data_IF_966239688401
#
_entry.id   IF_966239688401
#
_cell.length_a   1.000
_cell.length_b   1.000
_cell.length_c   1.000
_cell.angle_alpha   90.00
_cell.angle_beta   90.00
_cell.angle_gamma   90.00
#
_symmetry.space_group_name_H-M   'P 1'
#
loop_
_entity.id
_entity.type
_entity.pdbx_description
1 polymer ?
#
# COMPACT_ATOMS: atom_id res chain seq x y z
N UNK A 1 -0.86 17.08 4.52
CA UNK A 1 -0.40 17.93 5.69
C UNK A 1 -1.11 19.52 5.71
N UNK A 2 -1.52 19.78 6.96
CA UNK A 2 -1.33 20.75 7.21
C UNK A 2 -0.53 21.41 8.09
N UNK A 3 -0.20 22.39 7.99
CA UNK A 3 1.24 23.54 9.18
C UNK A 3 0.38 24.67 9.38
N UNK A 4 0.02 25.27 9.95
CA UNK A 4 -0.45 26.46 10.81
C UNK A 4 0.35 26.96 11.80
N UNK A 5 0.97 28.54 11.88
CA UNK A 5 1.34 29.23 12.81
C UNK A 5 0.53 29.25 13.64
N UNK A 6 0.79 29.48 14.70
CA UNK A 6 0.53 29.20 16.14
C UNK A 6 0.96 30.77 16.51
N UNK A 7 1.95 30.81 16.85
CA UNK A 7 2.53 32.57 16.83
C UNK A 7 3.79 32.61 15.62
N UNK A 8 4.91 33.77 15.67
CA UNK A 8 5.66 34.22 14.96
C UNK A 8 7.23 32.66 14.90
N UNK A 9 7.35 31.87 16.22
CA UNK A 9 7.86 30.80 16.02
C UNK A 9 7.50 29.50 16.01
N UNK A 10 6.07 29.21 16.53
CA UNK A 10 5.71 28.07 16.87
C UNK A 10 4.58 27.48 15.76
N UNK A 11 4.72 25.95 15.05
CA UNK A 11 4.23 25.90 13.94
C UNK A 11 3.26 24.74 14.86
N UNK A 12 1.50 24.16 14.43
CA UNK A 12 1.09 22.93 14.22
C UNK A 12 1.10 22.43 12.80
N UNK A 13 1.66 21.43 13.54
CA UNK A 13 1.40 20.23 11.91
C UNK A 13 0.08 18.99 12.32
N UNK A 14 -0.74 19.12 11.62
CA UNK A 14 -1.57 17.94 11.45
C UNK A 14 -1.03 17.14 10.15
N UNK A 15 -0.98 15.68 10.39
CA UNK A 15 -1.01 14.89 9.66
C UNK A 15 -1.71 13.80 9.58
N UNK A 16 -2.62 13.64 8.99
CA UNK A 16 -4.22 13.07 9.47
C UNK A 16 -4.54 11.75 8.42
N UNK A 17 -3.95 10.98 7.64
CA UNK A 17 -4.20 10.10 6.90
C UNK A 17 -2.75 9.11 6.55
N UNK A 18 -1.49 9.60 6.94
CA UNK A 18 -0.26 8.87 6.16
C UNK A 18 0.59 8.70 7.90
N UNK A 19 1.50 7.59 7.29
CA UNK A 19 2.75 7.10 8.54
C UNK A 19 4.06 7.28 7.39
N UNK A 20 4.96 7.51 8.24
CA UNK A 20 6.23 7.55 7.75
C UNK A 20 7.22 8.92 7.90
N UNK A 21 7.99 9.59 6.87
CA UNK A 21 8.84 10.47 7.54
C UNK A 21 8.71 11.67 6.33
N UNK A 22 9.12 12.48 7.00
CA UNK A 22 9.17 13.63 6.43
C UNK A 22 10.02 14.49 6.38
N UNK A 23 11.32 14.93 5.70
CA UNK A 23 12.59 16.18 6.00
C UNK A 23 12.22 17.08 5.60
N UNK A 24 12.65 18.02 6.87
CA UNK A 24 13.08 19.28 6.71
C UNK A 24 14.47 19.69 6.41
N UNK A 25 14.96 20.94 6.39
CA UNK A 25 16.18 21.72 5.83
C UNK A 25 17.37 21.34 6.79
N UNK A 26 16.78 21.08 8.27
CA UNK A 26 17.56 20.82 9.22
C UNK A 26 17.50 19.39 10.17
N UNK A 27 15.85 19.13 9.72
CA UNK A 27 15.52 18.04 11.32
C UNK A 27 14.68 17.18 10.07
N UNK A 28 13.89 16.06 10.78
CA UNK A 28 12.93 15.12 10.10
C UNK A 28 11.74 15.55 11.28
N UNK A 29 10.12 15.14 10.73
CA UNK A 29 9.08 14.79 11.36
C UNK A 29 8.71 13.53 10.65
N UNK A 30 8.71 12.76 12.03
CA UNK A 30 8.62 10.79 12.33
C UNK A 30 6.86 10.97 11.96
N UNK A 31 6.59 10.25 11.45
CA UNK A 31 5.27 10.39 11.56
C UNK A 31 4.71 9.28 11.81
N UNK A 32 4.27 8.81 13.29
CA UNK A 32 3.86 7.56 13.69
C UNK A 32 2.59 6.94 13.71
N UNK A 33 2.88 5.40 13.21
CA UNK A 33 0.92 5.42 13.33
C UNK A 33 0.21 5.33 14.57
N UNK A 34 -1.01 5.35 14.42
CA UNK A 34 -2.29 5.74 15.31
C UNK A 34 -2.03 4.49 16.30
N UNK A 35 -1.84 3.09 15.76
CA UNK A 35 -1.37 1.59 16.83
C UNK A 35 -0.55 0.97 16.76
N UNK A 36 -0.02 0.45 17.44
CA UNK A 36 1.33 -0.29 17.88
C UNK A 36 1.56 -0.75 16.35
N UNK A 37 2.91 -0.48 15.71
CA UNK A 37 3.66 -0.82 14.25
C UNK A 37 3.38 -2.29 13.82
N UNK A 38 3.15 -3.59 14.89
CA UNK A 38 3.08 -5.12 14.76
C UNK A 38 1.44 -4.82 14.13
N UNK A 39 0.76 -4.04 14.69
CA UNK A 39 -1.06 -4.32 14.59
C UNK A 39 -1.07 -3.57 12.68
N UNK A 40 -0.72 -2.68 12.53
CA UNK A 40 -0.61 -2.01 11.38
C UNK A 40 0.06 -2.45 10.29
N UNK A 41 1.46 -3.21 10.87
CA UNK A 41 1.89 -4.15 9.65
C UNK A 41 1.23 -5.79 9.10
N UNK A 42 0.38 -5.81 10.16
CA UNK A 42 -0.52 -6.77 10.08
C UNK A 42 -1.59 -6.55 9.42
N UNK A 43 -2.23 -5.51 9.25
CA UNK A 43 -3.29 -4.93 8.55
C UNK A 43 -3.23 -4.16 7.05
N UNK A 44 -1.67 -4.24 6.72
CA UNK A 44 -0.92 -4.34 5.91
C UNK A 44 -0.71 -5.02 5.14
N UNK A 45 -0.59 -6.19 5.56
CA UNK A 45 -0.69 -7.63 4.82
C UNK A 45 -1.49 -7.94 4.54
N UNK A 46 -2.66 -7.65 5.66
CA UNK A 46 -4.24 -8.50 5.08
C UNK A 46 -4.77 -7.86 3.94
N UNK A 47 -4.06 -6.16 3.12
CA UNK A 47 -4.39 -5.79 2.48
C UNK A 47 -3.91 -5.72 1.30
N UNK A 48 -3.02 -6.99 1.32
CA UNK A 48 -2.19 -6.84 0.25
C UNK A 48 -1.28 -6.22 -0.32
N UNK A 49 -0.62 -5.54 0.82
CA UNK A 49 0.32 -3.80 0.26
C UNK A 49 1.44 -4.40 0.26
N UNK A 50 2.05 -5.91 0.71
CA UNK A 50 3.05 -6.73 0.78
C UNK A 50 2.82 -7.88 1.47
N UNK A 51 3.27 -9.15 0.52
CA UNK A 51 3.45 -10.17 1.24
C UNK A 51 3.18 -10.50 2.75
N UNK A 52 2.79 -11.24 2.96
CA UNK A 52 2.32 -11.74 4.43
C UNK A 52 3.72 -12.18 5.10
N UNK A 53 4.11 -13.17 4.50
CA UNK A 53 5.69 -14.07 5.11
C UNK A 53 6.50 -12.80 5.71
N UNK A 54 6.78 -11.77 4.74
CA UNK A 54 7.87 -10.97 5.30
C UNK A 54 7.94 -10.46 6.72
N UNK A 55 6.30 -10.32 6.97
CA UNK A 55 5.95 -10.17 8.18
C UNK A 55 6.45 -11.05 9.52
N UNK A 56 6.30 -12.20 9.26
CA UNK A 56 6.41 -13.74 10.10
C UNK A 56 7.69 -13.96 10.23
N UNK A 57 8.78 -13.48 8.88
CA UNK A 57 10.24 -13.17 9.47
C UNK A 57 10.80 -12.03 10.06
N UNK A 58 10.15 -11.35 10.82
CA UNK A 58 10.32 -10.26 11.18
C UNK A 58 10.30 -9.78 12.49
N UNK A 59 12.04 -10.15 13.65
CA UNK A 59 11.23 -9.25 14.94
C UNK A 59 11.73 -7.53 15.01
N UNK A 60 10.22 -6.92 14.86
CA UNK A 60 10.00 -5.88 15.05
C UNK A 60 10.62 -5.61 16.33
N UNK A 61 11.87 -4.63 16.42
CA UNK A 61 12.00 -3.97 17.77
C UNK A 61 10.84 -2.87 18.34
N UNK A 62 11.39 -2.88 19.76
CA UNK A 62 10.71 -1.43 19.89
C UNK A 62 10.66 -0.28 19.61
N UNK A 63 11.67 -0.06 19.03
CA UNK A 63 11.70 1.79 18.09
C UNK A 63 11.72 1.65 17.08
N UNK A 64 11.17 0.55 16.57
CA UNK A 64 11.54 0.35 14.74
C UNK A 64 10.43 0.97 14.27
N UNK A 65 11.10 2.08 13.23
CA UNK A 65 10.06 3.22 12.21
C UNK A 65 9.61 2.37 11.62
N UNK A 66 8.22 2.64 10.79
CA UNK A 66 7.77 2.00 9.48
C UNK A 66 8.42 1.70 8.63
N UNK A 67 8.99 3.34 8.10
CA UNK A 67 10.14 3.13 6.69
C UNK A 67 11.14 2.34 6.81
N UNK A 68 11.94 2.38 8.24
CA UNK A 68 12.91 1.41 7.88
C UNK A 68 12.75 -0.20 8.30
N UNK A 69 11.84 -0.60 8.81
CA UNK A 69 11.35 -1.74 8.42
C UNK A 69 10.66 -2.26 6.71
N UNK A 70 9.91 -1.17 6.49
CA UNK A 70 10.22 -1.15 4.82
C UNK A 70 11.35 -1.05 4.14
N UNK A 71 12.32 -0.86 4.33
CA UNK A 71 13.58 -0.16 3.69
C UNK A 71 14.27 -1.44 3.64
N UNK A 72 13.95 -1.82 5.37
CA UNK A 72 14.90 -3.12 5.36
C UNK A 72 14.32 -4.82 4.77
N UNK A 73 13.08 -4.37 4.63
CA UNK A 73 12.72 -5.76 2.97
C UNK A 73 12.57 -5.41 2.01
N UNK A 74 12.75 -4.34 1.65
CA UNK A 74 12.86 -3.84 0.32
C UNK A 74 14.03 -4.94 0.27
N UNK A 75 15.66 -4.31 0.84
CA UNK A 75 16.62 -4.39 0.45
C UNK A 75 17.40 -6.20 0.65
N UNK A 76 16.37 -6.13 1.68
CA UNK A 76 17.03 -8.34 1.77
C UNK A 76 15.87 -9.11 0.62
N UNK A 77 14.79 -8.28 0.04
CA UNK A 77 14.34 -8.83 -1.06
C UNK A 77 14.87 -8.85 -2.26
N UNK A 78 15.47 -7.75 -2.49
CA UNK A 78 16.31 -7.28 -3.46
C UNK A 78 17.19 -8.16 -3.37
N UNK A 79 18.17 -8.43 -2.51
CA UNK A 79 19.23 -9.10 -2.26
C UNK A 79 19.15 -11.00 -2.58
N UNK A 80 17.60 -10.84 -2.15
CA UNK A 80 17.31 -12.65 -2.40
C UNK A 80 16.95 -12.26 -3.95
N UNK A 81 16.40 -11.49 -5.30
CA UNK A 81 16.30 -11.67 -6.23
C UNK A 81 17.66 -11.68 -6.99
N UNK A 82 18.60 -10.91 -6.31
CA UNK A 82 19.70 -10.70 -7.42
C UNK A 82 20.61 -11.80 -7.27
N UNK A 83 20.56 -12.95 -5.92
CA UNK A 83 21.17 -14.15 -5.78
C UNK A 83 20.29 -15.08 -7.12
N UNK A 84 18.90 -14.83 -7.39
CA UNK A 84 18.45 -15.62 -8.33
C UNK A 84 18.02 -15.24 -9.95
N UNK A 85 19.17 -14.15 -9.62
CA UNK A 85 19.28 -13.82 -11.26
C UNK A 85 17.85 -12.86 -11.33
N UNK A 86 18.32 -11.69 -12.47
CA UNK A 86 17.38 -10.86 -13.07
C UNK A 86 16.73 -11.30 -14.06
N UNK A 87 15.30 -11.11 -14.08
CA UNK A 87 14.54 -11.40 -15.48
C UNK A 87 14.98 -10.20 -16.13
N UNK A 88 15.44 -11.07 -17.87
CA UNK A 88 15.87 -10.53 -18.82
C UNK A 88 14.78 -10.23 -20.00
N UNK A 89 13.91 -9.51 -20.60
CA UNK A 89 13.47 -9.64 -21.93
C UNK A 89 14.26 -9.51 -22.68
N UNK A 90 13.16 -9.53 -23.91
CA UNK A 90 14.17 -9.72 -25.59
C UNK A 90 13.85 -8.09 -26.09
N UNK A 91 14.54 -7.08 -26.13
CA UNK A 91 14.18 -5.88 -26.61
C UNK A 91 14.54 -6.13 -28.09
N UNK A 92 13.84 -5.37 -28.76
CA UNK A 92 13.83 -5.41 -30.40
C UNK A 92 14.65 -4.15 -30.72
N UNK A 93 16.00 -4.04 -30.99
CA UNK A 93 16.78 -3.14 -31.32
C UNK A 93 17.21 -3.03 -33.13
N UNK A 94 16.72 -2.04 -33.51
CA UNK A 94 17.33 -1.56 -34.74
C UNK A 94 18.65 -0.83 -34.41
N UNK A 95 19.75 -1.69 -35.38
CA UNK A 95 21.25 -1.21 -35.48
C UNK A 95 21.74 -1.91 -37.16
N UNK A 96 22.49 -0.43 -36.65
CA UNK A 96 24.16 -0.93 -38.13
C UNK A 96 24.97 -2.09 -37.18
N UNK A 97 25.19 -3.31 -38.10
CA UNK A 97 25.87 -4.23 -38.11
C UNK A 97 27.26 -3.91 -39.08
N UNK A 98 28.11 -4.75 -38.61
CA UNK A 98 29.15 -5.79 -39.75
C UNK A 98 28.46 -6.93 -40.29
N UNK A 99 27.88 -7.99 -39.88
CA UNK A 99 27.02 -8.30 -40.45
C UNK A 99 25.92 -8.82 -40.15
N UNK A 100 24.85 -9.64 -40.62
CA UNK A 100 23.30 -9.62 -40.68
C UNK A 100 23.26 -10.16 -39.44
N UNK A 101 21.87 -9.74 -38.94
CA UNK A 101 21.28 -10.77 -37.35
C UNK A 101 19.89 -10.33 -37.52
N UNK A 102 18.91 -11.32 -37.42
CA UNK A 102 17.68 -10.62 -37.56
C UNK A 102 17.11 -10.42 -38.77
N UNK A 103 16.16 -9.36 -38.52
CA UNK A 103 15.49 -8.96 -40.23
C UNK A 103 16.70 -7.60 -40.68
N UNK A 104 16.38 -7.65 -41.87
CA UNK A 104 18.07 -6.88 -42.62
C UNK A 104 16.63 -6.16 -43.21
N UNK A 105 17.10 -4.24 -43.36
CA UNK A 105 16.29 -3.79 -43.72
C UNK A 105 16.86 -3.44 -45.37
N UNK A 106 17.28 -4.01 -46.16
CA UNK A 106 17.58 -4.20 -47.12
C UNK A 106 17.80 -3.23 -48.15
N UNK A 107 16.71 -2.33 -47.85
CA UNK A 107 16.65 -0.70 -49.07
C UNK A 107 17.82 0.08 -48.36
N UNK A 108 17.77 0.07 -47.06
CA UNK A 108 19.00 1.07 -46.34
C UNK A 108 20.18 0.59 -46.36
N UNK A 109 20.32 -0.88 -46.04
CA UNK A 109 21.87 -1.40 -46.60
C UNK A 109 22.09 -1.33 -47.75
N UNK A 110 21.39 -1.18 -48.83
CA UNK A 110 22.01 -1.14 -50.39
C UNK A 110 22.10 0.58 -50.39
N UNK A 111 21.31 1.12 -49.64
CA UNK A 111 21.95 2.67 -49.77
C UNK A 111 23.30 3.05 -49.30
N UNK A 112 23.40 2.22 -48.41
CA UNK A 112 24.42 2.67 -47.08
C UNK A 112 26.12 2.04 -47.77
N UNK A 113 25.67 0.69 -48.46
CA UNK A 113 26.72 0.41 -49.63
C UNK A 113 27.30 1.37 -50.77
N UNK A 114 26.23 1.65 -51.14
CA UNK A 114 26.60 2.40 -52.26
C UNK A 114 26.77 4.18 -51.90
N UNK A 115 26.61 4.59 -50.34
CA UNK A 115 27.60 5.61 -49.69
C UNK A 115 28.78 5.78 -49.78
N UNK A 116 29.00 4.40 -48.94
CA UNK A 116 31.03 3.99 -48.93
C UNK A 116 31.23 3.42 -48.11
N UNK A 117 29.22 3.02 -47.15
CA UNK A 117 29.78 2.79 -46.06
C UNK A 117 28.87 1.92 -45.68
N UNK A 118 29.75 0.53 -45.73
CA UNK A 118 29.35 -0.83 -45.55
C UNK A 118 28.53 -1.60 -44.55
N UNK A 119 27.35 -0.81 -43.92
CA UNK A 119 26.29 -1.06 -42.65
C UNK A 119 25.36 -1.85 -43.34
N UNK A 120 25.07 -3.05 -42.19
CA UNK A 120 23.88 -3.90 -42.10
C UNK A 120 22.76 -3.23 -41.40
N UNK A 121 21.64 -2.83 -41.77
CA UNK A 121 20.73 -1.91 -41.19
C UNK A 121 19.64 -2.87 -40.87
N UNK A 122 19.72 -3.82 -39.19
CA UNK A 122 19.02 -5.21 -39.23
C UNK A 122 17.92 -4.68 -37.91
N UNK A 123 17.15 -5.35 -37.62
CA UNK A 123 16.51 -5.30 -36.45
C UNK A 123 16.54 -6.61 -35.90
N UNK A 124 17.29 -6.39 -34.43
CA UNK A 124 17.27 -8.10 -34.40
C UNK A 124 16.88 -7.72 -32.64
N UNK A 125 16.47 -9.13 -31.89
CA UNK A 125 16.37 -8.69 -30.60
C UNK A 125 17.55 -9.58 -29.55
N UNK A 126 17.73 -8.42 -28.80
CA UNK A 126 18.08 -8.20 -27.28
C UNK A 126 18.41 -8.70 -26.20
N UNK A 127 18.42 -10.20 -25.62
CA UNK A 127 18.42 -10.45 -24.70
C UNK A 127 18.82 -9.02 -23.41
N UNK A 128 17.98 -8.26 -22.84
CA UNK A 128 18.43 -6.86 -21.88
C UNK A 128 18.18 -7.46 -19.85
N UNK A 129 19.03 -7.11 -19.64
CA UNK A 129 18.24 -6.93 -17.94
C UNK A 129 17.46 -5.49 -18.12
N UNK A 130 17.39 -4.85 -18.80
CA UNK A 130 16.62 -3.47 -18.72
C UNK A 130 14.79 -3.70 -19.05
N UNK A 131 14.54 -4.41 -18.14
CA UNK A 131 13.17 -4.56 -17.64
C UNK A 131 12.55 -3.44 -16.60
N UNK A 132 10.96 -3.17 -17.23
CA UNK A 132 10.42 -2.22 -16.34
C UNK A 132 10.15 -2.29 -14.86
N UNK A 133 10.35 -4.32 -14.26
CA UNK A 133 10.18 -5.02 -13.30
C UNK A 133 11.76 -4.15 -12.79
N UNK A 134 12.99 -4.31 -13.39
CA UNK A 134 14.24 -4.15 -13.33
C UNK A 134 14.76 -2.68 -13.13
N UNK A 135 14.31 -1.46 -13.41
CA UNK A 135 13.89 -0.41 -13.34
C UNK A 135 13.22 -0.17 -12.27
N UNK A 136 11.92 -0.27 -12.11
CA UNK A 136 11.58 -0.24 -10.33
C UNK A 136 12.30 -0.21 -9.44
N UNK A 137 13.05 -1.49 -9.44
CA UNK A 137 13.44 -2.13 -8.55
C UNK A 137 14.93 -1.23 -7.94
N UNK A 138 15.99 -0.60 -9.43
CA UNK A 138 16.59 0.37 -9.38
C UNK A 138 16.50 1.52 -9.11
N UNK A 139 15.50 2.19 -9.54
CA UNK A 139 14.50 3.51 -8.97
C UNK A 139 14.16 3.71 -7.16
N UNK A 140 13.67 2.83 -7.19
CA UNK A 140 13.09 2.58 -5.55
C UNK A 140 15.05 2.32 -4.54
N UNK A 141 15.85 1.32 -5.25
CA UNK A 141 16.86 1.35 -4.22
C UNK A 141 17.41 2.57 -4.08
N UNK A 142 17.49 3.47 -5.56
CA UNK A 142 18.43 4.97 -6.00
C UNK A 142 17.75 5.90 -4.69
N UNK A 143 16.11 5.91 -4.76
CA UNK A 143 15.42 6.74 -3.67
C UNK A 143 15.35 6.00 -1.86
N UNK A 144 16.06 5.36 -1.91
CA UNK A 144 16.05 4.46 -0.62
C UNK A 144 17.91 5.58 -0.02
N UNK A 145 18.79 5.35 -1.23
CA UNK A 145 20.03 6.13 -1.02
C UNK A 145 19.75 7.90 -0.74
N UNK A 146 18.69 8.20 -1.13
CA UNK A 146 18.14 9.91 -1.03
C UNK A 146 18.01 9.84 0.18
N UNK A 147 17.99 9.19 1.31
CA UNK A 147 17.12 9.22 2.50
C UNK A 147 18.66 9.29 3.47
N UNK A 148 18.40 10.24 4.40
CA UNK A 148 19.52 10.82 5.66
C UNK A 148 19.24 9.97 6.49
N UNK A 149 18.34 9.30 6.61
CA UNK A 149 17.79 8.32 8.40
C UNK A 149 18.04 7.20 8.01
N UNK A 150 18.23 6.62 7.04
CA UNK A 150 18.71 5.46 6.19
C UNK A 150 20.02 5.33 6.91
N UNK A 151 20.03 3.74 7.83
CA UNK A 151 21.28 2.90 8.33
C UNK A 151 22.13 2.93 7.50
N UNK A 152 23.63 3.29 7.90
CA UNK A 152 24.82 2.75 7.31
C UNK A 152 24.76 1.31 6.72
N UNK A 153 24.48 0.36 7.31
CA UNK A 153 24.18 -0.56 6.94
C UNK A 153 23.01 -0.87 5.68
N UNK A 154 21.82 -0.33 5.26
CA UNK A 154 20.92 -0.41 4.74
C UNK A 154 21.01 0.88 3.27
N UNK A 155 21.86 2.05 3.58
CA UNK A 155 22.40 2.07 2.79
C UNK A 155 24.27 1.63 1.68
N UNK A 156 25.21 0.88 2.75
CA UNK A 156 25.90 0.17 1.72
C UNK A 156 25.19 -0.77 0.73
N UNK A 157 24.31 -1.71 1.48
CA UNK A 157 23.63 -2.85 0.78
C UNK A 157 22.73 -2.22 -0.46
N UNK A 158 22.43 -1.03 -0.31
CA UNK A 158 21.62 -0.26 -1.52
C UNK A 158 22.39 0.06 -2.65
N UNK A 159 23.45 0.87 -2.22
CA UNK A 159 24.91 1.19 -3.07
C UNK A 159 25.39 -0.16 -3.67
N UNK A 160 25.26 -1.46 -3.35
CA UNK A 160 25.40 -3.06 -4.06
C UNK A 160 24.67 -3.08 -4.73
N UNK A 161 23.05 -3.42 -4.67
CA UNK A 161 22.05 -3.40 -5.26
C UNK A 161 22.10 -1.81 -6.67
N UNK A 162 22.75 -1.13 -6.34
CA UNK A 162 22.77 -0.09 -7.66
C UNK A 162 23.68 -0.72 -8.79
N UNK A 163 24.91 -0.96 -7.65
CA UNK A 163 26.07 -1.53 -8.68
C UNK A 163 25.85 -2.48 -9.48
N UNK A 164 24.77 -3.47 -9.00
CA UNK A 164 24.67 -4.64 -9.42
C UNK A 164 23.32 -4.71 -10.78
N UNK A 165 22.73 -3.40 -10.90
CA UNK A 165 21.64 -2.90 -11.67
C UNK A 165 22.18 -1.27 -12.60
N UNK A 166 23.57 -1.47 -12.76
CA UNK A 166 24.49 -0.49 -13.58
C UNK A 166 23.87 -0.14 -15.29
N UNK A 167 23.66 -1.38 -15.74
CA UNK A 167 23.19 -1.43 -17.13
C UNK A 167 21.64 -1.62 -17.38
N UNK A 168 20.70 -1.51 -15.92
CA UNK A 168 19.60 -1.21 -16.29
C UNK A 168 19.07 -0.09 -15.99
N UNK A 169 18.32 0.59 -16.93
CA UNK A 169 18.13 2.05 -17.62
C UNK A 169 16.85 2.96 -16.58
N UNK A 170 16.92 3.97 -16.70
CA UNK A 170 15.93 4.52 -15.80
C UNK A 170 14.65 4.44 -15.88
N UNK A 171 14.20 4.84 -14.55
CA UNK A 171 12.30 4.86 -14.59
C UNK A 171 11.30 5.37 -15.72
N UNK A 172 10.60 4.77 -16.03
CA UNK A 172 9.42 5.28 -17.01
C UNK A 172 8.27 5.53 -16.49
N UNK A 173 7.56 6.40 -17.32
CA UNK A 173 5.94 6.25 -16.28
C UNK A 173 5.19 5.09 -16.29
N UNK A 174 5.19 4.09 -17.42
CA UNK A 174 4.70 2.94 -17.52
C UNK A 174 5.26 2.06 -16.70
N UNK A 175 6.14 2.09 -16.38
CA UNK A 175 7.21 0.80 -15.60
C UNK A 175 6.47 0.63 -14.03
N UNK A 176 5.63 1.69 -13.02
CA UNK A 176 4.91 1.44 -12.43
C UNK A 176 3.58 0.76 -12.37
N UNK A 177 2.96 0.57 -13.20
CA UNK A 177 1.74 0.10 -13.60
C UNK A 177 1.75 -1.65 -14.11
N UNK A 178 3.28 -2.00 -14.30
CA UNK A 178 3.71 -3.69 -14.35
C UNK A 178 2.83 -4.66 -13.58
N UNK A 179 2.89 -5.47 -13.93
CA UNK A 179 2.63 -6.68 -13.10
C UNK A 179 2.85 -8.01 -13.56
N UNK A 180 3.12 -9.14 -12.52
CA UNK A 180 3.88 -9.75 -12.54
C UNK A 180 2.29 -11.14 -13.17
N UNK A 181 3.79 -11.65 -13.87
CA UNK A 181 3.25 -13.12 -14.33
C UNK A 181 4.24 -14.21 -13.95
N UNK A 182 3.60 -15.70 -14.36
CA UNK A 182 4.30 -16.85 -13.89
C UNK A 182 5.88 -16.88 -13.68
N UNK A 183 6.68 -15.85 -14.96
CA UNK A 183 7.59 -15.92 -15.09
C UNK A 183 8.55 -15.28 -14.30
N UNK A 184 7.87 -13.98 -14.02
CA UNK A 184 8.58 -13.05 -13.31
C UNK A 184 8.24 -13.23 -11.71
N UNK A 185 7.44 -14.00 -11.06
CA UNK A 185 7.41 -14.57 -10.07
C UNK A 185 7.83 -14.36 -8.84
N UNK A 186 9.02 -14.72 -9.34
CA UNK A 186 10.43 -14.51 -8.23
C UNK A 186 10.18 -12.85 -7.83
N UNK A 187 9.70 -11.74 -8.17
CA UNK A 187 9.87 -11.00 -8.13
C UNK A 187 8.64 -10.25 -7.10
N UNK A 188 7.91 -11.07 -6.53
CA UNK A 188 6.67 -11.09 -5.68
C UNK A 188 6.67 -10.60 -4.22
N UNK A 189 8.24 -10.52 -3.83
CA UNK A 189 8.46 -9.66 -2.64
C UNK A 189 9.28 -8.02 -2.71
N UNK A 190 9.87 -8.29 -3.95
CA UNK A 190 10.70 -6.92 -3.73
C UNK A 190 9.89 -5.51 -4.72
N UNK A 191 9.40 -6.28 -5.83
CA UNK A 191 8.02 -5.41 -6.46
C UNK A 191 6.92 -4.79 -5.90
N UNK A 192 6.41 -5.07 -4.82
CA UNK A 192 5.12 -4.36 -4.17
C UNK A 192 6.15 -3.66 -3.03
N UNK A 193 7.70 -3.64 -2.72
CA UNK A 193 8.13 -2.61 -1.48
C UNK A 193 8.43 -1.54 -2.67
N UNK A 194 9.07 -2.11 -3.47
CA UNK A 194 9.84 -0.80 -4.60
C UNK A 194 8.47 -0.31 -5.12
N UNK A 195 7.58 -0.57 -5.44
CA UNK A 195 6.37 0.34 -5.46
C UNK A 195 5.50 1.37 -4.33
N UNK A 196 5.64 0.92 -3.29
CA UNK A 196 5.72 1.51 -2.07
C UNK A 196 6.55 2.28 -2.05
N UNK A 197 7.61 2.48 -1.61
CA UNK A 197 8.72 3.09 -1.68
C UNK A 197 8.14 4.21 -2.62
N UNK A 198 8.45 3.97 -3.95
CA UNK A 198 8.43 4.89 -5.39
C UNK A 198 7.06 6.34 -5.15
N UNK A 199 5.84 5.40 -4.45
CA UNK A 199 4.41 5.62 -4.62
C UNK A 199 4.69 7.13 -3.18
N UNK A 200 4.94 5.97 -2.37
CA UNK A 200 5.32 6.92 -1.02
C UNK A 200 5.81 8.39 -0.80
N UNK A 201 7.51 7.75 -1.82
CA UNK A 201 8.42 8.78 -1.88
C UNK A 201 8.22 10.45 -2.93
N UNK A 202 8.44 11.56 -2.29
CA UNK A 202 8.50 12.81 -3.21
C UNK A 202 9.66 13.19 -2.46
N UNK A 203 10.34 14.24 -3.84
CA UNK A 203 11.70 14.85 -3.65
C UNK A 203 11.52 16.19 -4.01
N UNK A 204 11.54 17.14 -2.84
CA UNK A 204 11.08 18.43 -2.94
C UNK A 204 12.02 19.39 -3.34
N UNK A 205 12.74 20.38 -4.49
CA UNK A 205 14.19 20.58 -4.37
C UNK A 205 13.64 22.05 -4.43
N UNK A 206 13.83 22.52 -3.57
CA UNK A 206 13.56 23.78 -3.34
C UNK A 206 14.69 25.10 -3.22
N UNK A 207 14.59 26.39 -4.08
CA UNK A 207 15.58 27.13 -4.40
C UNK A 207 16.39 27.42 -2.93
N UNK A 208 17.61 26.60 -3.61
CA UNK A 208 18.54 26.34 -1.65
C UNK A 208 19.35 24.90 -2.15
N UNK A 209 20.50 24.77 -1.38
CA UNK A 209 21.28 23.67 -1.38
C UNK A 209 20.68 22.32 -1.02
N UNK A 210 19.45 22.22 -0.29
CA UNK A 210 19.08 21.08 0.53
C UNK A 210 17.67 21.06 -0.10
N UNK A 211 17.93 19.13 -0.72
CA UNK A 211 16.64 18.61 -0.70
C UNK A 211 16.21 18.34 0.27
N UNK A 212 14.81 18.22 0.04
CA UNK A 212 14.20 17.73 1.15
C UNK A 212 12.77 16.59 0.92
N UNK A 213 13.53 15.40 1.15
CA UNK A 213 12.95 14.07 1.41
C UNK A 213 11.64 13.69 1.66
N UNK A 214 10.87 13.39 1.26
CA UNK A 214 9.51 12.67 2.26
C UNK A 214 8.96 11.08 1.76
N UNK A 215 8.63 10.68 2.32
CA UNK A 215 8.06 9.31 2.20
C UNK A 215 7.08 9.36 3.31
N UNK A 216 5.51 9.11 2.64
CA UNK A 216 4.50 8.92 3.65
C UNK A 216 3.36 7.88 2.55
N UNK A 217 3.33 6.83 3.58
CA UNK A 217 2.24 5.94 2.71
C UNK A 217 0.95 6.29 3.70
N UNK A 218 -0.20 6.37 2.75
CA UNK A 218 -1.29 6.46 3.13
C UNK A 218 -2.31 5.69 3.63
N UNK A 219 -2.80 5.77 4.96
CA UNK A 219 -2.85 4.53 5.79
C UNK A 219 -4.71 4.11 5.62
N UNK A 220 -5.47 4.95 5.71
CA UNK A 220 -6.90 4.67 5.81
C UNK A 220 -7.70 3.57 5.16
N UNK A 221 -7.24 3.59 3.59
CA UNK A 221 -7.81 2.91 2.78
C UNK A 221 -6.92 0.95 3.21
N UNK A 222 -5.80 1.08 3.47
CA UNK A 222 -4.95 0.04 3.43
C UNK A 222 -5.38 -0.69 4.94
N UNK A 223 -5.47 0.28 6.03
CA UNK A 223 -6.31 -0.43 7.06
C UNK A 223 -8.12 -1.30 7.21
N UNK A 224 -8.61 -0.15 6.29
CA UNK A 224 -10.03 -0.61 6.33
C UNK A 224 -10.21 -1.90 5.20
N UNK A 225 -8.96 -1.89 4.34
CA UNK A 225 -9.27 -2.69 3.81
C UNK A 225 -8.84 -4.20 4.01
N UNK A 226 -7.73 -4.26 4.85
CA UNK A 226 -6.99 -5.11 6.04
C UNK A 226 -8.04 -5.42 7.01
N UNK A 227 -8.71 -4.76 7.67
CA UNK A 227 -10.21 -4.94 8.69
C UNK A 227 -10.65 -5.98 7.57
N UNK A 228 -11.32 -5.39 6.58
CA UNK A 228 -12.46 -6.12 6.14
C UNK A 228 -11.63 -7.62 5.40
N UNK A 229 -10.67 -7.63 4.99
CA UNK A 229 -9.91 -9.09 4.51
C UNK A 229 -9.98 -9.62 5.53
N UNK A 230 -9.58 -9.52 6.67
CA UNK A 230 -9.27 -10.16 7.64
C UNK A 230 -10.14 -10.72 8.89
N UNK A 231 -11.88 -9.81 8.17
CA UNK A 231 -13.14 -10.12 8.78
C UNK A 231 -13.92 -11.47 7.76
N UNK A 232 -13.28 -11.17 6.57
CA UNK A 232 -14.00 -11.95 5.07
C UNK A 232 -13.61 -13.45 5.48
N UNK A 233 -12.15 -13.38 6.24
CA UNK A 233 -11.43 -14.90 6.53
C UNK A 233 -12.55 -15.33 7.38
N UNK A 234 -12.54 -14.79 8.72
CA UNK A 234 -12.58 -15.18 10.13
C UNK A 234 -14.44 -15.35 9.79
N UNK A 235 -15.45 -14.79 9.28
CA UNK A 235 -16.65 -14.18 9.04
C UNK A 235 -17.21 -15.75 7.70
N UNK A 236 -16.10 -16.36 7.33
CA UNK A 236 -16.92 -16.83 6.09
C UNK A 236 -18.01 -18.31 6.24
N UNK A 237 -17.76 -18.69 7.44
CA UNK A 237 -18.92 -19.94 7.87
C UNK A 237 -20.25 -19.31 8.71
N UNK A 238 -20.15 -17.65 8.56
CA UNK A 238 -21.33 -17.38 9.33
C UNK A 238 -21.84 -16.22 8.51
N UNK A 239 -21.52 -15.68 7.46
CA UNK A 239 -21.57 -14.70 6.95
C UNK A 239 -20.59 -13.93 5.63
N UNK A 240 -21.01 -13.84 4.15
CA UNK A 240 -20.08 -12.76 3.55
C UNK A 240 -19.98 -11.72 3.96
N UNK A 241 -18.74 -11.30 3.73
CA UNK A 241 -18.63 -9.77 4.20
C UNK A 241 -17.85 -9.14 2.94
N UNK A 242 -18.30 -8.41 2.05
CA UNK A 242 -17.96 -7.77 1.48
C UNK A 242 -18.11 -6.04 1.22
N UNK A 243 -17.18 -4.99 0.18
CA UNK A 243 -17.35 -3.74 -0.24
C UNK A 243 -18.47 -3.81 -1.35
N UNK A 244 -19.61 -3.66 -1.11
CA UNK A 244 -20.16 -3.36 -2.46
C UNK A 244 -21.00 -1.94 -1.83
N UNK A 245 -20.90 -0.82 -3.46
CA UNK A 245 -21.26 0.39 -3.79
C UNK A 245 -23.04 0.27 -4.18
N UNK A 246 -23.56 1.18 -3.65
CA UNK A 246 -24.92 1.07 -4.50
C UNK A 246 -25.21 3.01 -4.51
N UNK A 247 -25.76 2.41 -6.15
CA UNK A 247 -26.25 4.16 -6.53
C UNK A 247 -27.51 4.42 -5.77
N UNK A 248 -27.36 6.17 -5.32
CA UNK A 248 -28.48 6.26 -5.04
C UNK A 248 -29.73 6.65 -6.19
N UNK A 249 -30.92 6.21 -5.80
CA UNK A 249 -32.24 6.35 -6.47
C UNK A 249 -32.55 7.33 -6.58
N UNK A 250 -32.50 8.05 -8.08
CA UNK A 250 -33.00 9.49 -9.04
C UNK A 250 -31.77 10.02 -8.71
N UNK A 251 -30.40 9.57 -8.49
CA UNK A 251 -28.70 10.11 -8.77
C UNK A 251 -27.92 9.18 -8.70
N UNK A 252 -27.60 9.16 -10.44
CA UNK A 252 -26.95 8.21 -10.70
C UNK A 252 -25.70 8.43 -10.54
N UNK A 253 -25.22 9.91 -10.29
CA UNK A 253 -23.60 10.31 -9.71
C UNK A 253 -23.49 9.85 -8.48
N UNK A 254 -24.15 10.14 -7.24
CA UNK A 254 -23.69 9.90 -6.15
C UNK A 254 -24.01 8.37 -6.07
N UNK A 255 -22.85 7.64 -5.44
CA UNK A 255 -22.77 6.21 -4.64
C UNK A 255 -22.99 6.00 -3.13
N UNK A 256 -23.46 5.27 -2.44
CA UNK A 256 -23.45 4.98 -0.79
C UNK A 256 -22.47 3.71 -1.08
N UNK A 257 -21.34 4.26 -0.41
CA UNK A 257 -19.98 2.89 -0.51
C UNK A 257 -19.53 2.27 1.26
N UNK A 258 -20.58 1.80 2.40
CA UNK A 258 -19.91 1.51 3.26
C UNK A 258 -18.90 0.47 3.03
N UNK A 259 -17.58 0.55 3.91
CA UNK A 259 -16.68 -0.53 3.92
C UNK A 259 -17.22 -1.87 4.11
N UNK A 260 -18.07 -2.51 4.74
CA UNK A 260 -18.99 -3.92 5.21
C UNK A 260 -19.82 -3.58 4.86
N UNK A 261 -19.98 -4.48 3.84
CA UNK A 261 -21.68 -5.53 4.19
C UNK A 261 -22.04 -6.69 4.39
N UNK A 262 -22.62 -6.92 5.40
CA UNK A 262 -22.61 -8.52 5.37
C UNK A 262 -23.97 -9.17 4.94
N UNK A 263 -23.24 -10.40 4.23
CA UNK A 263 -24.82 -11.12 4.06
C UNK A 263 -25.15 -10.67 2.44
N UNK A 264 -26.79 -10.49 2.71
CA UNK A 264 -27.32 -10.39 1.53
C UNK A 264 -27.89 -8.46 2.00
N UNK A 265 -27.26 -8.28 2.46
CA UNK A 265 -27.10 -6.51 3.43
C UNK A 265 -28.31 -6.86 4.42
N UNK A 266 -27.63 -7.88 5.26
CA UNK A 266 -28.76 -8.02 6.84
C UNK A 266 -28.14 -6.74 7.67
N UNK A 267 -26.73 -6.55 7.84
CA UNK A 267 -25.88 -5.23 8.12
C UNK A 267 -25.16 -4.26 7.12
N UNK A 268 -24.97 -3.20 7.55
CA UNK A 268 -24.03 -2.51 7.32
C UNK A 268 -22.82 -2.15 7.98
N UNK A 269 -21.61 -1.52 7.58
CA UNK A 269 -20.11 -1.39 8.66
C UNK A 269 -19.79 -0.38 7.90
N UNK A 270 -18.69 0.65 8.62
CA UNK A 270 -17.63 1.77 8.34
C UNK A 270 -16.76 1.31 9.19
N UNK A 271 -15.32 1.15 8.38
CA UNK A 271 -14.16 0.99 8.99
C UNK A 271 -13.44 2.35 9.62
N UNK A 272 -13.13 3.06 10.96
CA UNK A 272 -12.21 4.01 11.47
C UNK A 272 -11.58 4.16 11.34
N UNK A 273 -10.08 4.67 10.82
CA UNK A 273 -8.55 4.15 11.55
C UNK A 273 -8.29 5.47 12.65
N UNK A 274 -8.94 5.69 13.52
CA UNK A 274 -9.18 6.72 14.74
C UNK A 274 -8.79 5.61 15.96
N UNK A 275 -8.11 6.49 16.83
CA UNK A 275 -8.18 5.68 17.95
C UNK A 275 -8.68 6.35 19.27
N UNK A 276 -10.04 5.85 19.98
CA UNK A 276 -10.96 6.33 20.77
C UNK A 276 -10.33 5.53 22.30
N UNK A 277 -10.24 6.42 23.06
CA UNK A 277 -10.13 6.38 24.73
C UNK A 277 -11.14 5.75 25.30
N UNK A 278 -12.19 5.90 24.81
CA UNK A 278 -14.01 5.84 25.74
C UNK A 278 -14.60 4.97 24.62
N UNK A 279 -14.34 4.63 23.49
CA UNK A 279 -14.87 3.50 22.69
C UNK A 279 -15.63 4.70 22.04
N UNK A 280 -16.49 5.78 21.96
CA UNK A 280 -17.31 6.92 21.54
C UNK A 280 -17.60 6.89 20.28
N UNK A 281 -18.44 6.84 19.67
CA UNK A 281 -18.57 6.83 17.71
C UNK A 281 -19.21 8.36 18.01
N UNK A 282 -17.99 9.06 17.15
CA UNK A 282 -18.47 10.87 16.69
C UNK A 282 -19.33 10.83 15.89
N UNK A 283 -20.45 12.14 16.19
CA UNK A 283 -21.02 12.27 15.43
C UNK A 283 -21.30 12.39 13.65
N UNK A 284 -19.97 12.49 12.92
CA UNK A 284 -19.63 12.26 11.70
C UNK A 284 -19.77 10.93 11.03
N UNK A 285 -19.76 9.60 11.90
CA UNK A 285 -19.50 8.32 12.01
C UNK A 285 -20.67 8.07 12.16
N UNK A 286 -21.42 8.32 12.65
CA UNK A 286 -22.69 8.04 13.52
C UNK A 286 -23.69 8.72 11.89
N UNK A 287 -24.08 9.83 11.21
CA UNK A 287 -24.39 10.25 10.29
C UNK A 287 -24.07 9.41 9.07
N UNK A 288 -22.86 8.88 9.19
CA UNK A 288 -22.36 8.07 8.16
C UNK A 288 -23.62 6.84 7.85
N UNK A 289 -22.85 5.87 9.05
CA UNK A 289 -23.59 4.59 9.24
C UNK A 289 -24.75 4.83 8.87
N UNK A 290 -25.81 5.79 9.35
CA UNK A 290 -27.13 5.86 9.44
C UNK A 290 -27.84 6.68 8.33
N UNK A 291 -26.73 7.07 7.28
CA UNK A 291 -26.74 7.05 5.93
C UNK A 291 -27.00 5.86 4.70
N UNK A 292 -26.15 4.96 5.27
CA UNK A 292 -25.68 3.90 4.58
C UNK A 292 -26.54 2.65 5.37
N UNK A 293 -27.26 2.51 5.91
CA UNK A 293 -28.15 1.93 6.72
C UNK A 293 -29.74 2.22 6.20
N UNK A 294 -29.71 3.04 6.40
CA UNK A 294 -31.09 3.79 5.42
C UNK A 294 -31.15 3.45 3.77
N UNK A 295 -29.85 3.74 3.42
CA UNK A 295 -29.87 3.67 1.85
C UNK A 295 -30.10 2.11 1.70
N UNK A 296 -28.99 1.02 2.40
CA UNK A 296 -29.57 -0.14 2.34
C UNK A 296 -30.67 -0.81 2.64
N UNK A 297 -31.64 -0.29 3.18
CA UNK A 297 -32.90 -0.32 3.77
C UNK A 297 -32.32 -1.72 5.34
N UNK A 298 -31.42 -1.40 5.97
CA UNK A 298 -30.99 -1.91 6.81
C UNK A 298 -31.10 -1.57 8.33
N UNK A 299 -31.60 -2.22 9.63
CA UNK A 299 -32.00 -1.39 10.73
C UNK A 299 -30.00 -1.85 11.74
N UNK A 300 -29.58 -2.63 11.22
CA UNK A 300 -28.13 -2.83 11.84
C UNK A 300 -27.34 -2.07 10.94
N UNK A 301 -26.16 -1.25 12.01
CA UNK A 301 -24.57 -0.73 11.68
C UNK A 301 -23.95 -1.00 12.31
N UNK A 302 -22.86 -0.87 11.99
CA UNK A 302 -21.47 -1.48 12.66
C UNK A 302 -20.89 -0.29 12.74
N UNK A 303 -20.09 0.44 13.44
CA UNK A 303 -18.79 1.22 13.28
C UNK A 303 -17.96 0.55 14.08
N UNK A 304 -16.45 0.53 13.26
CA UNK A 304 -15.15 0.04 13.80
C UNK A 304 -14.24 0.25 13.95
N UNK A 305 -13.88 0.82 15.10
CA UNK A 305 -12.89 1.77 15.26
C UNK A 305 -11.75 0.86 16.22
N UNK A 306 -10.54 1.51 16.62
CA UNK A 306 -9.45 0.86 17.65
C UNK A 306 -9.25 1.60 18.71
N UNK A 307 -9.23 0.97 20.31
CA UNK A 307 -9.52 1.15 21.11
C UNK A 307 -8.98 0.26 21.94
N UNK A 308 -9.21 0.52 23.11
CA UNK A 308 -8.47 -0.87 24.29
C UNK A 308 -9.65 -1.49 24.75
N UNK A 309 -11.12 -0.75 24.98
CA UNK A 309 -12.28 -1.28 25.16
C UNK A 309 -13.06 -2.23 23.57
N UNK A 310 -13.51 -3.51 23.41
CA UNK A 310 -13.17 -3.99 22.14
C UNK A 310 -14.66 -4.00 21.93
N UNK A 311 -15.92 -3.24 22.90
CA UNK A 311 -17.33 -3.12 23.07
C UNK A 311 -17.27 -1.74 23.41
N UNK A 312 -17.89 -0.65 21.89
CA UNK A 312 -18.00 0.90 22.08
C UNK A 312 -19.57 0.63 22.30
N UNK A 313 -20.02 2.35 22.01
CA UNK A 313 -21.31 2.37 22.58
C UNK A 313 -22.48 1.89 21.34
N UNK A 314 -23.62 1.83 21.80
CA UNK A 314 -24.67 1.11 21.78
C UNK A 314 -25.63 2.82 21.07
N UNK A 315 -25.91 3.09 20.34
CA UNK A 315 -26.99 4.26 19.67
C UNK A 315 -27.93 3.71 18.79
N UNK A 316 -28.88 4.29 19.20
CA UNK A 316 -30.70 3.67 18.29
C UNK A 316 -31.00 5.10 17.40
N UNK A 317 -30.97 5.04 16.35
CA UNK A 317 -31.50 6.30 15.17
C UNK A 317 -32.82 5.30 14.86
N UNK A 318 -33.49 6.55 15.00
CA UNK A 318 -34.85 5.89 14.71
C UNK A 318 -35.30 4.47 14.80
N UNK A 319 -35.31 3.21 13.29
CA UNK A 319 -35.00 2.31 13.20
C UNK A 319 -33.86 1.25 13.54
N UNK A 320 -32.80 2.27 13.17
CA UNK A 320 -31.59 1.95 13.19
C UNK A 320 -30.54 1.53 14.43
N UNK A 321 -30.17 0.48 14.71
CA UNK A 321 -29.48 0.36 15.64
C UNK A 321 -27.72 0.30 15.46
N UNK A 322 -27.05 1.40 15.72
CA UNK A 322 -25.38 1.34 15.45
C UNK A 322 -24.66 0.84 16.66
N UNK A 323 -23.61 -0.35 16.68
CA UNK A 323 -23.18 -0.34 17.32
C UNK A 323 -21.61 -0.30 17.65
N UNK A 324 -20.67 0.66 18.58
CA UNK A 324 -19.10 0.23 17.91
C UNK A 324 -18.48 -0.72 18.25
N UNK A 325 -17.59 -1.51 17.84
CA UNK A 325 -16.90 -2.48 18.04
C UNK A 325 -15.37 -1.96 17.78
N UNK A 326 -15.00 -2.52 18.58
CA UNK A 326 -13.29 -2.04 18.49
C UNK A 326 -12.21 -3.20 17.85
N UNK A 327 -11.20 -3.05 17.31
CA UNK A 327 -9.84 -3.60 17.07
C UNK A 327 -9.05 -3.16 18.02
N UNK A 328 -8.73 -4.31 19.48
CA UNK A 328 -8.35 -4.36 20.59
C UNK A 328 -6.80 -3.80 20.49
N UNK A 329 -6.73 -2.57 20.51
CA UNK A 329 -5.04 -2.33 20.67
C UNK A 329 -3.68 -2.35 21.80
N UNK A 330 -4.53 -3.12 22.67
CA UNK A 330 -4.04 -3.11 23.93
C UNK A 330 -3.23 -4.91 23.41
N UNK A 331 -3.59 -5.74 22.84
CA UNK A 331 -3.59 -7.15 23.01
C UNK A 331 -1.77 -6.65 21.85
N UNK A 332 -1.22 -7.34 22.10
CA UNK A 332 0.29 -7.86 21.72
C UNK A 332 0.51 -8.18 20.30
N UNK A 333 -0.51 -8.99 20.02
CA UNK A 333 -0.82 -10.17 19.13
C UNK A 333 -1.82 -9.76 18.28
N UNK A 334 -1.60 -9.37 16.71
CA UNK A 334 -3.04 -9.00 15.97
C UNK A 334 -3.75 -9.83 15.42
N UNK A 335 -3.55 -11.05 15.15
CA UNK A 335 -4.17 -12.47 15.39
C UNK A 335 -5.75 -12.10 16.25
N UNK A 336 -4.90 -12.32 17.49
CA UNK A 336 -5.71 -12.41 18.30
C UNK A 336 -7.00 -11.12 18.52
N UNK A 337 -6.58 -9.94 18.03
CA UNK A 337 -7.66 -8.82 18.03
C UNK A 337 -8.29 -9.08 17.13
N UNK A 338 -7.73 -9.47 15.84
CA UNK A 338 -8.74 -9.64 14.65
C UNK A 338 -9.69 -10.69 14.93
N UNK A 339 -9.33 -11.74 16.04
CA UNK A 339 -10.45 -12.99 16.62
C UNK A 339 -11.25 -12.70 17.04
N UNK A 340 -11.25 -11.48 18.49
CA UNK A 340 -12.40 -11.11 19.10
C UNK A 340 -12.90 -10.06 18.32
N UNK A 341 -12.36 -9.13 17.51
CA UNK A 341 -12.84 -8.43 16.83
C UNK A 341 -13.98 -9.48 15.38
N UNK A 342 -13.79 -10.52 15.12
CA UNK A 342 -15.38 -11.20 14.45
C UNK A 342 -16.02 -11.81 15.16
N UNK A 343 -15.35 -12.39 16.63
CA UNK A 343 -16.22 -12.89 17.75
C UNK A 343 -18.29 -11.92 18.02
N UNK A 344 -16.88 -11.00 18.25
CA UNK A 344 -18.17 -9.80 18.69
C UNK A 344 -19.07 -9.48 16.97
N UNK A 345 -18.69 -8.88 16.36
CA UNK A 345 -19.20 -9.62 15.27
C UNK A 345 -19.96 -10.56 14.98
N UNK A 346 -20.12 -11.83 15.29
CA UNK A 346 -20.65 -12.88 15.38
C UNK A 346 -21.70 -13.03 16.24
N UNK A 347 -21.52 -12.51 17.21
CA UNK A 347 -22.55 -12.37 18.33
C UNK A 347 -23.42 -11.36 18.31
N UNK A 348 -22.71 -10.10 17.86
CA UNK A 348 -23.99 -8.99 17.46
C UNK A 348 -24.65 -9.38 16.35
N UNK A 349 -24.28 -10.18 15.08
CA UNK A 349 -24.91 -10.39 13.84
C UNK A 349 -26.22 -11.11 14.22
N UNK A 350 -25.70 -12.49 15.03
CA UNK A 350 -26.60 -13.60 15.69
C UNK A 350 -27.86 -12.76 16.54
N UNK A 351 -27.74 -11.48 16.82
CA UNK A 351 -28.60 -11.06 17.43
C UNK A 351 -29.39 -10.05 16.74
N UNK A 352 -29.49 -9.86 15.46
CA UNK A 352 -30.07 -9.16 14.04
C UNK A 352 -31.52 -9.81 14.25
N UNK A 353 -32.69 -9.50 14.39
CA UNK A 353 -33.86 -9.87 13.88
C UNK A 353 -34.17 -10.08 12.56
N UNK A 354 -33.86 -11.29 12.26
CA UNK A 354 -34.78 -11.80 11.29
C UNK A 354 -34.16 -11.41 9.55
N UNK A 355 -32.84 -12.21 8.94
CA UNK A 355 -33.01 -12.20 7.70
C UNK A 355 -31.48 -12.93 7.61
N UNK A 356 -32.00 -14.42 7.35
CA UNK A 356 -30.35 -15.53 6.77
C UNK A 356 -29.21 -15.09 7.44
N UNK A 357 -29.09 -15.15 8.63
CA UNK A 357 -27.13 -15.84 8.69
C UNK A 357 -27.59 -17.49 9.44
N UNK A 358 -27.43 -18.26 8.18
CA UNK A 358 -27.24 -19.80 8.63
C UNK A 358 -25.77 -20.10 8.73
#
# INVERSE_FOLDING_TARGET
MRCQAVTGSEYRIRVSDAVGVIGLEHTQLIVEPKIALSHLLYLFAASEQFPRHLLERTQIGSDASFFNVIAAWFVQSCEALLRHGLVSDYARVTGDLACARGRIHTVKTARSILVGRPVIRCDYDLRSDDTSLNRVLKAASLRLLGWPALTDDLHARCRRIQHRLSDVGDLEPWDTTVRLDALTRIYKDALPLALLILKGSSVAIHEGPHSTWTFLCRTPEAVEVGVRNSLSQRLETHCKVTKRGMVLTGDRKRTLNPDLVFGDAAAVGDVKYKVSLDGSIGRADLNQIATFATGYGVNAGVVIAFSGEAVGERVGIGPIEVRGLNWDIRDRDPEHAADRLADHLVTWLGSIPGKGIS
#
